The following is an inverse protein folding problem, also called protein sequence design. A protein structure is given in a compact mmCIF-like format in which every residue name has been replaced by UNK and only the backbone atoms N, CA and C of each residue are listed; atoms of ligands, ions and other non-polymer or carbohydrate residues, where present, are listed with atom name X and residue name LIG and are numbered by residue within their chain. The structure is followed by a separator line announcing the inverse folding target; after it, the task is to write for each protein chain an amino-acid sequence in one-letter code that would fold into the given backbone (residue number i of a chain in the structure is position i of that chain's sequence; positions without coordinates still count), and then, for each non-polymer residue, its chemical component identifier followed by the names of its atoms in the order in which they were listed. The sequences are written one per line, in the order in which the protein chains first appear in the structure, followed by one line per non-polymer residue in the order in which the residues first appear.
data_IF_678569058364
#
_entry.id   IF_678569058364
#
_cell.length_a   1.000
_cell.length_b   1.000
_cell.length_c   1.000
_cell.angle_alpha   90.00
_cell.angle_beta   90.00
_cell.angle_gamma   90.00
#
_symmetry.space_group_name_H-M   'P 1'
#
loop_
_entity.id
_entity.type
_entity.pdbx_description
1 polymer ?
#
# COMPACT_ATOMS: atom_id res chain seq x y z
N UNK A 1 -63.82 -64.18 -84.67
CA UNK A 1 -64.08 -65.94 -85.61
C UNK A 1 -62.21 -66.28 -85.29
N UNK A 2 -61.99 -67.24 -84.60
CA UNK A 2 -61.09 -67.65 -84.56
C UNK A 2 -59.74 -67.29 -83.24
N UNK A 3 -60.13 -67.99 -82.18
CA UNK A 3 -59.02 -68.58 -81.70
C UNK A 3 -57.78 -69.08 -82.38
N UNK A 4 -56.63 -68.79 -81.40
CA UNK A 4 -55.44 -69.55 -81.26
C UNK A 4 -54.81 -69.24 -80.37
N UNK A 5 -54.26 -70.56 -80.11
CA UNK A 5 -53.44 -70.80 -78.33
C UNK A 5 -52.08 -70.38 -78.64
N UNK A 6 -51.09 -70.07 -77.33
CA UNK A 6 -49.89 -70.68 -76.80
C UNK A 6 -48.63 -70.58 -77.41
N UNK A 7 -48.41 -69.34 -76.57
CA UNK A 7 -46.56 -70.57 -75.58
C UNK A 7 -46.25 -69.69 -74.97
N UNK A 8 -46.10 -70.27 -73.62
CA UNK A 8 -45.03 -69.93 -72.79
C UNK A 8 -43.69 -69.93 -72.95
N UNK A 9 -42.71 -69.38 -72.58
CA UNK A 9 -41.72 -69.13 -72.30
C UNK A 9 -41.22 -68.19 -71.26
N UNK A 10 -41.18 -69.32 -70.05
CA UNK A 10 -40.51 -68.37 -68.63
C UNK A 10 -39.00 -67.99 -69.05
N UNK A 11 -38.70 -66.79 -68.35
CA UNK A 11 -37.29 -66.24 -68.17
C UNK A 11 -37.57 -66.53 -66.41
N UNK A 12 -35.88 -66.83 -66.44
CA UNK A 12 -35.47 -67.06 -65.05
C UNK A 12 -35.31 -65.69 -64.13
N UNK A 13 -35.55 -65.47 -63.27
CA UNK A 13 -35.52 -64.46 -61.83
C UNK A 13 -34.26 -65.33 -61.96
N UNK A 14 -33.44 -64.60 -62.08
CA UNK A 14 -31.96 -64.62 -61.41
C UNK A 14 -31.80 -63.44 -60.33
N UNK A 15 -31.91 -64.39 -58.90
CA UNK A 15 -31.92 -64.00 -57.07
C UNK A 15 -30.41 -63.23 -57.36
N UNK A 16 -30.12 -62.09 -57.80
CA UNK A 16 -28.89 -61.32 -56.76
C UNK A 16 -28.69 -61.33 -55.50
N UNK A 17 -28.54 -62.42 -55.20
CA UNK A 17 -28.01 -62.28 -53.78
C UNK A 17 -26.94 -61.43 -53.45
N UNK A 18 -27.52 -60.19 -53.24
CA UNK A 18 -26.65 -58.99 -52.22
C UNK A 18 -26.79 -60.15 -50.29
N UNK A 19 -25.20 -60.39 -50.92
CA UNK A 19 -24.29 -60.52 -49.40
C UNK A 19 -23.93 -58.97 -49.08
N UNK A 20 -24.81 -58.66 -48.24
CA UNK A 20 -24.83 -57.73 -47.57
C UNK A 20 -23.41 -57.66 -46.13
N UNK A 21 -22.38 -57.71 -46.90
CA UNK A 21 -21.32 -57.65 -45.90
C UNK A 21 -21.46 -56.59 -44.62
N UNK A 22 -22.18 -56.84 -43.34
CA UNK A 22 -22.01 -56.03 -42.44
C UNK A 22 -20.22 -55.57 -42.49
N UNK A 23 -20.22 -54.47 -42.72
CA UNK A 23 -19.13 -53.57 -42.48
C UNK A 23 -19.13 -54.10 -41.03
N UNK A 24 -18.16 -54.42 -39.91
CA UNK A 24 -17.78 -53.81 -38.59
C UNK A 24 -17.81 -52.74 -38.58
N UNK A 25 -18.16 -52.36 -37.37
CA UNK A 25 -17.92 -50.76 -37.54
C UNK A 25 -17.02 -50.72 -36.38
N UNK A 26 -15.63 -50.27 -37.37
CA UNK A 26 -14.44 -49.39 -36.56
C UNK A 26 -14.47 -48.45 -35.83
N UNK A 27 -14.62 -49.00 -34.94
CA UNK A 27 -14.67 -47.71 -33.43
C UNK A 27 -13.14 -46.84 -33.80
N UNK A 28 -13.57 -45.57 -34.19
CA UNK A 28 -12.70 -44.74 -34.68
C UNK A 28 -12.09 -44.76 -33.29
N UNK A 29 -10.68 -45.13 -32.97
CA UNK A 29 -9.89 -45.02 -31.87
C UNK A 29 -9.38 -43.75 -31.98
N UNK A 30 -9.63 -42.42 -32.06
CA UNK A 30 -9.11 -41.40 -32.20
C UNK A 30 -9.49 -40.62 -31.33
N UNK A 31 -8.53 -39.90 -30.40
CA UNK A 31 -8.72 -39.00 -29.30
C UNK A 31 -8.53 -37.35 -29.54
N UNK A 32 -8.42 -37.07 -31.08
CA UNK A 32 -8.56 -35.78 -31.56
C UNK A 32 -10.15 -34.98 -31.37
N UNK A 33 -10.81 -35.74 -31.69
CA UNK A 33 -12.35 -35.13 -30.87
C UNK A 33 -12.61 -34.89 -29.06
N UNK A 34 -11.92 -35.62 -28.58
CA UNK A 34 -12.10 -35.67 -27.00
C UNK A 34 -10.65 -34.55 -26.58
N UNK A 35 -9.68 -34.48 -26.93
CA UNK A 35 -8.58 -33.59 -26.74
C UNK A 35 -9.06 -31.98 -26.36
N UNK A 36 -9.85 -31.13 -26.62
CA UNK A 36 -10.45 -30.40 -26.55
C UNK A 36 -10.78 -30.06 -25.35
N UNK A 37 -11.82 -31.10 -25.00
CA UNK A 37 -12.27 -31.44 -23.47
C UNK A 37 -11.52 -31.69 -22.45
N UNK A 38 -10.64 -33.02 -22.87
CA UNK A 38 -9.10 -32.30 -21.81
C UNK A 38 -8.70 -31.77 -21.37
N UNK A 39 -8.43 -30.96 -22.42
CA UNK A 39 -7.79 -29.38 -22.50
C UNK A 39 -8.57 -28.24 -21.77
N UNK A 40 -9.88 -27.61 -22.11
CA UNK A 40 -10.83 -27.15 -21.44
C UNK A 40 -10.48 -28.09 -20.09
N UNK A 41 -10.38 -28.72 -19.21
CA UNK A 41 -11.07 -29.59 -18.52
C UNK A 41 -9.68 -29.18 -16.80
N UNK A 42 -8.33 -29.12 -17.72
CA UNK A 42 -7.14 -29.18 -17.40
C UNK A 42 -6.72 -27.42 -16.87
N UNK A 43 -7.38 -26.41 -18.34
CA UNK A 43 -7.73 -25.50 -17.84
C UNK A 43 -8.22 -25.00 -16.90
N UNK A 44 -9.38 -25.39 -17.01
CA UNK A 44 -10.25 -24.76 -15.89
C UNK A 44 -9.31 -25.52 -14.42
N UNK A 45 -9.31 -25.95 -14.44
CA UNK A 45 -8.51 -26.56 -13.20
C UNK A 45 -6.96 -25.83 -13.02
N UNK A 46 -6.39 -25.38 -13.84
CA UNK A 46 -4.89 -24.05 -13.35
C UNK A 46 -6.31 -23.28 -13.34
N UNK A 47 -7.06 -22.41 -14.12
CA UNK A 47 -7.90 -21.33 -13.50
C UNK A 47 -8.46 -21.16 -12.29
N UNK A 48 -8.99 -22.29 -11.47
CA UNK A 48 -9.30 -22.21 -10.26
C UNK A 48 -8.17 -22.33 -9.15
N UNK A 49 -6.96 -22.65 -9.97
CA UNK A 49 -5.90 -22.76 -8.69
C UNK A 49 -5.17 -21.35 -8.69
N UNK A 50 -5.11 -20.67 -9.67
CA UNK A 50 -4.70 -19.39 -10.07
C UNK A 50 -5.96 -17.96 -9.35
N UNK A 51 -7.49 -18.28 -9.62
CA UNK A 51 -7.98 -17.67 -8.84
C UNK A 51 -8.10 -17.70 -7.60
N UNK A 52 -7.75 -19.02 -6.84
CA UNK A 52 -7.27 -19.00 -5.06
C UNK A 52 -6.48 -18.30 -4.81
N UNK A 53 -4.79 -18.33 -5.82
CA UNK A 53 -4.00 -17.89 -6.18
C UNK A 53 -3.95 -16.50 -5.33
N UNK A 54 -4.68 -15.57 -6.31
CA UNK A 54 -5.14 -14.18 -6.65
C UNK A 54 -6.17 -13.29 -5.88
N UNK A 55 -6.78 -14.17 -5.14
CA UNK A 55 -7.73 -13.68 -4.45
C UNK A 55 -7.29 -13.86 -3.30
N UNK A 56 -5.92 -14.97 -2.52
CA UNK A 56 -5.61 -14.87 -1.14
C UNK A 56 -4.27 -13.88 -1.11
N UNK A 57 -3.74 -13.69 -2.39
CA UNK A 57 -2.39 -12.16 -2.51
C UNK A 57 -3.19 -11.17 -2.36
N UNK A 58 -3.93 -10.96 -2.75
CA UNK A 58 -4.90 -9.30 -3.08
C UNK A 58 -5.81 -9.37 -1.77
N UNK A 59 -6.56 -10.03 -1.52
CA UNK A 59 -7.06 -9.87 0.01
C UNK A 59 -5.99 -9.69 0.82
N UNK A 60 -4.66 -10.65 0.80
CA UNK A 60 -3.63 -10.26 2.02
C UNK A 60 -2.87 -8.89 1.80
N UNK A 61 -3.15 -8.17 0.51
CA UNK A 61 -2.07 -7.36 0.33
C UNK A 61 -3.48 -5.92 0.58
N UNK A 62 -4.42 -6.42 0.25
CA UNK A 62 -5.26 -5.18 0.73
C UNK A 62 -5.54 -5.16 2.22
N UNK A 63 -5.67 -5.76 2.75
CA UNK A 63 -5.62 -6.04 4.29
C UNK A 63 -4.50 -5.34 4.82
N UNK A 64 -3.18 -5.56 4.54
CA UNK A 64 -2.10 -4.43 5.17
C UNK A 64 -1.60 -3.01 4.61
N UNK A 65 -2.73 -2.77 3.20
CA UNK A 65 -2.81 -1.79 3.04
C UNK A 65 -4.19 -0.53 3.98
N UNK A 66 -5.08 -1.26 4.05
CA UNK A 66 -6.06 -1.16 5.26
C UNK A 66 -5.56 -0.47 6.62
N UNK A 67 -4.48 -1.34 7.51
CA UNK A 67 -4.21 -1.83 8.27
C UNK A 67 -3.26 -0.35 8.89
N UNK A 68 -2.39 -0.26 7.10
CA UNK A 68 -1.62 0.74 7.62
C UNK A 68 -2.12 2.36 7.23
N UNK A 69 -3.27 2.26 6.66
CA UNK A 69 -4.37 3.70 6.86
C UNK A 69 -4.75 3.87 8.28
N UNK A 70 -5.12 2.63 8.42
CA UNK A 70 -5.81 2.92 10.07
C UNK A 70 -4.35 3.52 11.04
N UNK A 71 -3.61 3.20 10.62
CA UNK A 71 -2.39 3.41 11.52
C UNK A 71 -2.00 5.00 11.09
N UNK A 72 -2.21 5.48 9.76
CA UNK A 72 -2.10 7.02 9.43
C UNK A 72 -3.70 7.62 10.11
N UNK A 73 -4.54 7.49 10.23
CA UNK A 73 -5.77 7.65 11.06
C UNK A 73 -5.73 7.85 12.84
N UNK A 74 -5.31 6.68 13.02
CA UNK A 74 -4.79 6.92 14.69
C UNK A 74 -3.32 7.93 14.81
N UNK A 75 -2.66 8.20 13.80
CA UNK A 75 -1.89 9.07 14.06
C UNK A 75 -2.14 10.12 14.40
N UNK A 76 -3.74 11.12 12.96
CA UNK A 76 -4.12 12.12 12.89
C UNK A 76 -4.51 12.32 13.94
N UNK A 77 -5.41 10.96 14.64
CA UNK A 77 -6.48 10.99 15.59
C UNK A 77 -5.73 11.88 16.92
N UNK A 78 -4.96 10.60 17.43
CA UNK A 78 -4.25 11.27 18.62
C UNK A 78 -3.22 12.19 18.52
N UNK A 79 -2.73 12.99 17.34
CA UNK A 79 -1.99 14.18 17.53
C UNK A 79 -2.97 15.77 18.12
N UNK A 80 -2.49 16.02 19.16
CA UNK A 80 -3.32 17.34 19.55
C UNK A 80 -3.01 18.38 18.58
N UNK A 81 -4.14 18.92 18.02
CA UNK A 81 -4.54 19.80 16.86
C UNK A 81 -4.90 21.25 17.77
N UNK A 82 -4.05 21.95 17.97
CA UNK A 82 -4.48 23.30 18.39
C UNK A 82 -5.63 23.80 17.19
N UNK A 83 -7.01 24.47 17.69
CA UNK A 83 -6.86 25.78 17.02
C UNK A 83 -6.09 26.63 16.56
N UNK A 84 -5.77 27.25 15.39
CA UNK A 84 -4.59 28.04 15.13
C UNK A 84 -4.31 29.18 15.89
N UNK A 85 -3.69 28.89 17.33
CA UNK A 85 -3.24 29.55 18.01
C UNK A 85 -1.93 30.57 17.69
N UNK A 86 -2.00 31.98 17.56
CA UNK A 86 -0.85 32.63 17.68
C UNK A 86 -0.99 33.29 18.60
N UNK A 87 0.03 33.00 19.80
CA UNK A 87 0.22 33.82 20.56
C UNK A 87 0.90 35.44 19.95
N UNK A 88 1.17 35.50 18.70
CA UNK A 88 1.80 36.83 18.43
C UNK A 88 2.84 37.18 18.73
N UNK A 89 4.15 36.50 18.12
CA UNK A 89 5.64 36.60 18.50
C UNK A 89 5.78 37.64 17.46
N UNK A 90 6.27 38.72 17.66
CA UNK A 90 6.84 39.90 16.79
C UNK A 90 7.66 39.47 15.57
N UNK A 91 8.53 38.03 15.81
CA UNK A 91 9.03 37.46 14.36
C UNK A 91 8.74 36.10 14.04
N UNK A 92 7.70 35.83 14.18
CA UNK A 92 7.17 34.57 13.82
C UNK A 92 7.02 34.62 12.30
N UNK A 93 8.07 34.20 11.48
CA UNK A 93 7.38 34.15 9.63
C UNK A 93 7.37 32.60 9.52
N UNK A 94 6.32 31.94 8.87
CA UNK A 94 5.86 30.72 8.71
C UNK A 94 7.00 30.45 7.59
N UNK A 95 7.40 31.31 6.57
CA UNK A 95 7.97 30.95 5.29
C UNK A 95 9.33 30.49 5.83
N UNK A 96 9.96 31.18 7.01
CA UNK A 96 11.46 30.76 7.42
C UNK A 96 11.48 29.19 7.48
N UNK A 97 10.68 28.50 7.80
CA UNK A 97 11.01 27.28 8.63
C UNK A 97 10.87 26.02 6.90
N UNK A 98 10.38 26.39 5.75
CA UNK A 98 10.01 26.00 4.62
C UNK A 98 11.12 26.53 3.43
N UNK A 99 11.69 25.36 3.03
CA UNK A 99 12.53 25.21 1.64
C UNK A 99 11.67 24.71 0.38
N UNK A 100 11.51 24.80 -0.71
CA UNK A 100 11.41 24.31 -1.69
C UNK A 100 10.05 23.88 -1.61
N UNK A 101 8.79 24.76 -0.84
CA UNK A 101 7.95 23.89 0.00
C UNK A 101 7.62 22.67 0.79
N UNK A 102 9.02 22.32 0.81
CA UNK A 102 9.01 21.05 2.29
C UNK A 102 9.81 21.95 3.50
N UNK A 103 9.32 21.41 4.70
CA UNK A 103 9.22 21.61 5.87
C UNK A 103 11.43 21.32 6.01
N UNK A 104 12.00 22.36 6.50
CA UNK A 104 13.26 22.47 6.64
C UNK A 104 13.64 22.43 8.04
N UNK A 105 13.76 21.29 8.44
CA UNK A 105 14.03 20.60 10.11
C UNK A 105 15.26 21.38 10.33
N UNK A 106 16.24 21.61 9.57
CA UNK A 106 17.48 21.70 9.89
C UNK A 106 17.54 23.86 10.67
N UNK A 107 16.39 24.09 10.04
CA UNK A 107 16.30 26.08 10.55
C UNK A 107 15.52 25.48 11.68
N UNK A 108 14.57 24.74 11.98
CA UNK A 108 13.20 24.15 12.86
C UNK A 108 14.65 23.83 14.31
N UNK A 109 15.23 22.65 13.94
CA UNK A 109 16.27 22.56 15.02
C UNK A 109 17.16 23.78 15.50
N UNK A 110 18.13 24.40 14.79
CA UNK A 110 18.33 25.57 14.88
C UNK A 110 17.71 26.59 15.95
N UNK A 111 16.68 27.12 15.31
CA UNK A 111 15.71 28.01 16.17
C UNK A 111 15.01 27.44 17.43
N UNK A 112 15.28 26.41 17.55
CA UNK A 112 14.25 25.40 18.56
C UNK A 112 15.46 25.21 19.62
N UNK A 113 16.84 25.04 19.30
CA UNK A 113 17.77 25.22 20.19
C UNK A 113 18.24 26.47 21.02
N UNK A 114 17.99 27.77 19.94
CA UNK A 114 18.42 29.16 20.21
C UNK A 114 17.23 28.72 21.68
N UNK A 115 16.29 28.86 21.15
CA UNK A 115 14.93 28.84 22.30
C UNK A 115 15.44 28.24 23.45
N UNK A 116 15.62 27.04 23.34
CA UNK A 116 16.11 26.00 24.45
C UNK A 116 17.28 26.48 25.35
N UNK A 117 18.25 27.32 24.99
CA UNK A 117 19.55 27.51 25.30
C UNK A 117 19.21 29.16 26.30
N UNK A 118 18.31 29.69 26.08
CA UNK A 118 17.68 30.63 26.95
C UNK A 118 17.81 30.67 28.35
N UNK A 119 16.95 29.71 28.23
CA UNK A 119 17.45 28.96 29.97
C UNK A 119 18.47 29.04 30.51
N UNK A 120 19.10 28.34 30.25
CA UNK A 120 21.08 28.35 30.69
C UNK A 120 21.58 29.25 30.69
N UNK A 121 21.54 30.53 29.56
CA UNK A 121 22.15 31.53 29.60
C UNK A 121 21.40 32.50 30.58
N UNK A 122 20.15 32.32 31.01
CA UNK A 122 19.60 33.08 32.37
C UNK A 122 20.01 32.71 34.23
N UNK A 123 20.00 31.22 33.71
CA UNK A 123 21.36 30.84 35.05
C UNK A 123 22.28 31.40 35.27
N UNK A 124 22.84 30.99 33.73
CA UNK A 124 24.55 31.81 34.28
C UNK A 124 24.58 33.17 34.42
N UNK A 125 23.55 33.70 33.93
CA UNK A 125 23.57 35.73 34.47
C UNK A 125 22.83 35.53 35.82
N UNK A 126 22.01 34.90 36.22
CA UNK A 126 22.13 34.71 37.68
C UNK A 126 22.38 33.97 38.68
N UNK A 127 23.66 33.48 38.27
CA UNK A 127 24.75 32.88 39.26
C UNK A 127 26.28 33.35 39.02
N UNK A 128 25.98 34.32 37.85
CA UNK A 128 27.52 35.05 37.68
C UNK A 128 26.62 36.77 38.09
N UNK A 129 27.24 37.45 38.97
CA UNK A 129 26.40 38.71 39.34
C UNK A 129 26.97 39.78 38.39
N UNK A 130 27.44 39.81 36.85
CA UNK A 130 28.07 41.19 36.48
C UNK A 130 27.09 42.18 36.28
N UNK A 131 27.10 43.24 36.82
CA UNK A 131 26.07 44.22 37.13
C UNK A 131 26.79 45.14 35.40
N UNK A 132 25.49 44.20 34.81
CA UNK A 132 25.20 44.55 33.55
C UNK A 132 24.44 45.19 33.24
N UNK A 133 24.18 47.09 33.11
CA UNK A 133 23.55 48.29 33.69
C UNK A 133 22.44 48.18 32.66
N UNK A 134 21.71 47.62 31.84
CA UNK A 134 21.02 47.59 30.54
C UNK A 134 19.98 46.04 30.66
N UNK A 135 20.15 44.95 31.53
CA UNK A 135 19.45 44.04 31.62
C UNK A 135 18.62 43.97 33.32
N UNK A 136 17.73 44.68 32.83
CA UNK A 136 16.60 44.81 33.82
C UNK A 136 15.34 43.61 33.94
N UNK A 137 15.15 43.43 34.74
CA UNK A 137 14.05 42.27 35.18
C UNK A 137 12.92 42.02 34.03
N UNK A 138 12.42 43.17 33.61
CA UNK A 138 11.34 43.39 32.40
C UNK A 138 12.17 43.08 31.47
N UNK A 139 13.88 43.25 30.98
CA UNK A 139 13.99 42.87 29.35
C UNK A 139 14.21 40.97 30.00
N UNK A 140 14.68 40.55 30.61
CA UNK A 140 14.15 38.98 31.17
C UNK A 140 13.34 38.48 30.66
N UNK A 141 12.12 38.75 31.59
CA UNK A 141 10.88 38.82 31.73
C UNK A 141 10.34 38.78 30.40
N UNK A 142 10.45 39.38 29.32
CA UNK A 142 10.45 40.01 27.28
C UNK A 142 11.34 38.65 27.06
N UNK A 143 12.41 38.49 27.27
CA UNK A 143 12.90 37.82 26.24
C UNK A 143 12.35 36.19 26.34
N UNK A 144 12.23 35.98 27.62
CA UNK A 144 11.72 34.45 28.03
C UNK A 144 10.01 34.76 27.70
N UNK A 145 9.34 35.36 27.50
CA UNK A 145 7.94 35.45 26.82
C UNK A 145 8.04 35.23 24.90
N UNK A 146 8.75 36.24 24.54
CA UNK A 146 8.68 35.58 23.33
C UNK A 146 9.60 34.44 22.96
N UNK A 147 10.27 34.13 23.52
CA UNK A 147 10.87 32.49 23.13
C UNK A 147 10.09 31.42 23.63
N UNK A 148 9.18 31.42 24.69
CA UNK A 148 8.32 30.66 25.04
C UNK A 148 6.77 30.62 23.98
N UNK A 149 6.83 32.11 23.45
CA UNK A 149 5.60 32.43 22.46
C UNK A 149 6.09 31.38 21.03
N UNK A 150 7.53 31.98 20.71
CA UNK A 150 7.99 31.40 19.52
C UNK A 150 8.08 29.78 19.52
N UNK A 151 8.54 28.82 20.59
CA UNK A 151 8.25 27.53 20.97
C UNK A 151 6.82 27.30 20.58
N UNK A 152 6.28 27.44 21.20
CA UNK A 152 4.60 27.46 20.96
C UNK A 152 4.18 27.09 19.76
N UNK A 153 4.57 28.47 19.25
CA UNK A 153 4.17 28.42 17.46
C UNK A 153 5.08 27.63 16.56
N UNK A 154 6.09 27.29 16.81
CA UNK A 154 6.42 26.05 16.20
C UNK A 154 6.17 24.65 16.50
N UNK A 155 5.93 24.26 17.66
CA UNK A 155 5.21 23.05 18.16
C UNK A 155 3.35 23.20 17.16
N UNK A 156 3.23 23.81 17.48
CA UNK A 156 1.68 24.38 16.79
C UNK A 156 1.78 24.08 15.29
N UNK A 157 2.98 24.77 14.60
CA UNK A 157 3.30 24.60 13.06
C UNK A 157 3.27 22.76 13.30
N UNK A 158 4.46 22.53 13.66
CA UNK A 158 4.87 20.99 13.25
C UNK A 158 3.20 19.68 13.89
N UNK A 159 2.78 20.48 14.82
CA UNK A 159 1.80 19.50 15.07
C UNK A 159 0.39 19.42 13.93
N UNK A 160 0.18 20.42 13.18
CA UNK A 160 -0.76 21.07 11.96
C UNK A 160 -0.24 20.42 10.31
N UNK A 161 0.98 20.17 10.25
CA UNK A 161 1.62 19.93 8.80
C UNK A 161 1.64 18.25 8.92
N UNK A 162 1.60 17.77 7.52
CA UNK A 162 1.93 16.57 7.52
C UNK A 162 3.30 16.25 8.08
N UNK A 163 3.56 14.91 8.75
CA UNK A 163 2.57 13.90 8.78
C UNK A 163 1.48 13.18 9.63
N UNK A 164 1.37 14.67 10.79
CA UNK A 164 -0.04 14.55 11.29
C UNK A 164 -1.08 14.92 11.49
N UNK A 165 -1.19 15.99 10.34
CA UNK A 165 -2.52 16.50 10.17
C UNK A 165 -2.27 16.48 8.44
N UNK A 166 -4.28 15.70 7.90
CA UNK A 166 -4.50 15.55 6.36
C UNK A 166 -5.19 16.22 6.20
N UNK A 167 -5.21 17.80 6.55
CA UNK A 167 -5.96 18.89 6.36
C UNK A 167 -5.51 20.12 5.93
N UNK A 168 -3.81 20.01 5.58
CA UNK A 168 -2.76 21.22 5.76
C UNK A 168 -1.39 20.37 4.63
N UNK A 169 -1.77 20.75 3.29
CA UNK A 169 -1.03 20.58 2.45
C UNK A 169 -0.45 21.69 1.58
N UNK A 170 1.08 22.18 2.00
CA UNK A 170 1.51 23.26 1.72
C UNK A 170 2.21 23.06 0.17
N UNK A 171 1.24 23.38 -0.55
CA UNK A 171 1.37 24.26 -2.18
C UNK A 171 2.03 25.44 -2.66
N UNK A 172 3.43 25.67 -2.61
CA UNK A 172 3.57 26.96 -3.00
C UNK A 172 4.05 27.67 -1.43
N UNK A 173 4.14 29.06 -2.19
CA UNK A 173 4.50 29.99 -1.16
C UNK A 173 3.19 30.32 -0.31
N UNK A 174 1.65 29.62 -0.32
CA UNK A 174 0.78 30.21 0.10
C UNK A 174 0.28 28.60 0.90
N UNK A 175 -0.24 28.73 2.18
CA UNK A 175 -0.56 27.82 3.47
C UNK A 175 -1.65 28.09 2.49
N UNK A 176 -2.82 27.13 1.94
CA UNK A 176 -3.87 26.82 1.65
C UNK A 176 -4.43 25.74 2.37
N UNK A 177 -5.43 26.49 3.41
CA UNK A 177 -6.89 25.13 4.23
C UNK A 177 -7.47 25.01 3.53
N UNK A 178 -7.24 24.07 2.84
CA UNK A 178 -8.45 22.95 2.57
C UNK A 178 -9.02 22.61 3.26
N UNK A 179 -10.45 23.22 3.35
CA UNK A 179 -11.72 22.83 3.94
C UNK A 179 -12.21 21.56 2.90
N UNK A 180 -12.04 19.99 3.40
CA UNK A 180 -11.99 18.50 3.34
C UNK A 180 -11.17 18.18 3.22
N UNK A 181 -11.58 17.46 4.14
CA UNK A 181 -10.07 15.57 4.13
C UNK A 181 -10.30 15.19 3.29
N UNK A 182 -9.14 15.17 1.92
CA UNK A 182 -9.33 13.96 1.17
C UNK A 182 -8.29 13.20 1.92
N UNK A 183 -9.19 12.35 2.16
CA UNK A 183 -8.33 10.95 2.79
C UNK A 183 -7.07 10.64 1.76
N UNK A 184 -6.37 10.91 2.13
CA UNK A 184 -4.64 10.52 1.99
C UNK A 184 -4.29 9.65 1.87
N UNK A 185 -4.46 8.29 0.79
CA UNK A 185 -3.88 7.32 0.85
C UNK A 185 -2.30 7.01 1.84
N UNK A 186 -2.46 6.04 2.37
CA UNK A 186 -0.86 5.74 2.75
C UNK A 186 -0.06 5.44 1.44
N UNK A 187 0.73 6.30 1.60
CA UNK A 187 2.22 6.28 1.12
C UNK A 187 3.33 6.07 1.41
N UNK A 188 4.87 5.97 0.62
CA UNK A 188 5.59 5.40 1.50
C UNK A 188 6.36 7.01 1.57
N UNK A 189 5.93 8.03 1.21
CA UNK A 189 6.47 9.79 1.64
C UNK A 189 5.63 9.99 3.33
N UNK A 190 4.68 9.84 3.49
CA UNK A 190 4.00 9.52 4.33
C UNK A 190 4.76 9.07 5.91
N UNK A 191 5.06 7.80 5.48
CA UNK A 191 6.10 7.12 6.37
C UNK A 191 7.14 7.64 6.81
N UNK A 192 8.07 7.62 5.53
CA UNK A 192 9.80 8.13 5.68
C UNK A 192 9.28 9.55 6.73
N UNK A 193 8.36 10.37 6.51
CA UNK A 193 7.88 11.83 7.07
C UNK A 193 7.53 11.76 8.53
N UNK A 194 7.05 10.76 8.61
CA UNK A 194 6.35 10.45 9.97
C UNK A 194 7.84 10.08 10.83
N UNK A 195 8.21 8.99 10.54
CA UNK A 195 9.97 8.74 11.42
C UNK A 195 10.57 9.94 11.51
N UNK A 196 11.01 10.53 9.95
CA UNK A 196 11.82 11.32 10.03
C UNK A 196 11.45 12.81 11.31
N UNK A 197 10.34 13.13 11.25
CA UNK A 197 9.91 14.30 12.19
C UNK A 197 9.04 13.76 13.73
N UNK A 198 9.01 12.84 13.48
CA UNK A 198 8.66 11.83 15.14
C UNK A 198 10.05 11.72 15.59
N UNK A 199 10.95 11.26 15.29
CA UNK A 199 12.56 10.78 15.35
C UNK A 199 12.66 12.69 16.19
N UNK A 200 13.03 12.99 15.23
CA UNK A 200 13.61 14.53 15.54
C UNK A 200 13.14 15.13 16.74
N UNK A 201 11.48 14.98 16.89
CA UNK A 201 10.38 15.59 17.75
C UNK A 201 11.00 14.65 19.31
N UNK A 202 11.28 13.55 19.12
CA UNK A 202 11.45 12.71 20.30
C UNK A 202 12.74 13.06 20.73
N UNK A 203 13.82 13.37 19.98
CA UNK A 203 15.33 13.39 20.11
C UNK A 203 15.50 14.77 21.04
N UNK A 204 14.37 15.66 20.45
CA UNK A 204 14.42 17.14 20.92
C UNK A 204 14.33 17.45 22.33
N UNK A 205 12.99 16.54 22.55
CA UNK A 205 11.99 16.38 24.31
C UNK A 205 13.30 15.23 24.77
N UNK A 206 13.84 14.25 24.09
CA UNK A 206 15.11 13.45 25.29
C UNK A 206 16.29 14.25 25.56
N UNK A 207 16.68 15.49 24.61
CA UNK A 207 18.05 16.07 24.80
C UNK A 207 17.63 17.46 25.66
N UNK A 208 16.51 17.93 25.48
CA UNK A 208 16.12 19.55 26.08
C UNK A 208 14.95 19.12 26.87
N UNK A 209 13.96 18.38 27.06
CA UNK A 209 12.89 18.28 27.62
C UNK A 209 12.64 19.79 28.91
N UNK A 210 13.89 19.08 29.85
CA UNK A 210 13.65 19.88 31.09
C UNK A 210 13.71 21.62 31.00
N UNK A 211 14.86 22.22 29.87
CA UNK A 211 14.68 23.22 29.80
C UNK A 211 13.56 23.66 28.95
N UNK A 212 13.01 23.10 28.19
CA UNK A 212 11.81 23.30 27.54
C UNK A 212 10.67 23.35 28.47
N UNK A 213 10.51 22.38 29.57
CA UNK A 213 9.16 22.60 30.71
C UNK A 213 9.47 23.87 31.56
N UNK A 214 10.99 24.14 31.95
CA UNK A 214 11.20 25.23 32.88
C UNK A 214 10.82 26.50 31.98
N UNK A 215 11.22 26.62 30.29
CA UNK A 215 10.62 27.89 29.95
C UNK A 215 9.37 28.42 30.19
N UNK A 216 8.18 26.82 29.28
CA UNK A 216 7.02 27.02 29.53
C UNK A 216 6.26 27.19 30.94
N UNK A 217 7.23 26.70 31.87
CA UNK A 217 6.42 27.21 33.56
C UNK A 217 6.82 28.23 33.70
N UNK A 218 7.70 29.33 33.48
CA UNK A 218 8.23 30.27 33.97
C UNK A 218 7.31 31.31 32.67
N UNK A 219 6.84 30.69 31.41
CA UNK A 219 6.06 31.63 30.32
C UNK A 219 4.68 31.74 31.53
N UNK A 220 3.98 30.36 32.00
CA UNK A 220 3.19 30.08 32.39
C UNK A 220 2.66 31.10 34.05
N UNK A 221 4.13 31.23 34.55
CA UNK A 221 3.68 32.26 35.41
C UNK A 221 3.88 33.85 35.42
N UNK A 222 4.80 34.25 34.65
CA UNK A 222 4.92 35.64 33.96
C UNK A 222 3.30 36.24 33.77
N UNK A 223 2.44 35.10 32.44
CA UNK A 223 1.00 34.78 32.38
C UNK A 223 0.27 35.11 33.49
N UNK A 224 0.61 34.25 34.27
CA UNK A 224 -0.61 34.68 35.10
C UNK A 224 -0.38 36.08 36.02
N UNK A 225 0.69 36.61 36.56
CA UNK A 225 1.04 37.81 36.95
C UNK A 225 0.71 38.69 36.04
N UNK A 226 0.86 38.83 34.84
CA UNK A 226 0.56 39.83 34.05
C UNK A 226 -1.01 39.96 33.80
N UNK A 227 -1.54 38.85 33.46
CA UNK A 227 -2.76 38.68 32.98
C UNK A 227 -3.78 37.91 33.83
N UNK A 228 -4.79 38.50 34.36
CA UNK A 228 -5.26 37.80 35.54
C UNK A 228 -6.57 36.55 34.82
N UNK A 229 -6.80 36.75 33.30
CA UNK A 229 -7.79 36.48 32.89
C UNK A 229 -6.85 35.54 31.78
N UNK A 230 -6.45 34.52 31.90
CA UNK A 230 -6.02 33.33 31.13
C UNK A 230 -7.18 32.85 30.23
N UNK A 231 -7.93 33.21 29.30
CA UNK A 231 -8.24 33.07 28.44
C UNK A 231 -8.73 31.52 27.78
N UNK A 232 -7.44 30.75 28.32
CA UNK A 232 -7.92 29.07 27.62
C UNK A 232 -7.59 27.98 29.23
N UNK A 233 -8.18 27.13 28.83
CA UNK A 233 -8.71 26.35 30.57
C UNK A 233 -7.03 25.30 30.47
N UNK A 234 -6.43 25.60 30.27
CA UNK A 234 -4.84 25.01 29.69
C UNK A 234 -3.74 25.53 30.01
N UNK A 235 -2.79 25.38 30.43
CA UNK A 235 -1.42 26.15 30.86
C UNK A 235 -0.36 25.89 29.80
N UNK A 236 0.25 26.79 29.36
CA UNK A 236 1.44 26.21 28.25
C UNK A 236 2.45 24.71 28.72
N UNK A 237 2.67 24.80 29.65
CA UNK A 237 3.14 23.55 29.82
C UNK A 237 2.59 22.13 29.70
N UNK A 238 1.57 22.41 30.46
CA UNK A 238 0.91 21.32 30.44
C UNK A 238 0.35 21.04 28.63
N UNK A 239 0.33 21.84 27.47
CA UNK A 239 0.07 21.57 25.90
C UNK A 239 1.60 21.17 25.93
N UNK A 240 2.48 21.91 26.06
CA UNK A 240 3.72 21.20 25.78
C UNK A 240 4.26 19.85 26.15
N UNK A 241 3.59 19.65 27.28
CA UNK A 241 3.71 17.98 27.66
C UNK A 241 3.11 17.19 26.98
N UNK A 242 2.20 17.47 27.48
CA UNK A 242 0.53 16.46 26.33
C UNK A 242 1.00 16.30 24.86
N UNK A 243 1.62 17.24 24.17
CA UNK A 243 2.22 17.43 22.84
C UNK A 243 3.62 16.15 22.63
N UNK A 244 4.27 16.27 23.55
CA UNK A 244 5.47 15.26 23.48
C UNK A 244 5.12 14.14 24.11
N UNK A 245 4.51 13.95 24.77
CA UNK A 245 3.28 12.53 25.58
C UNK A 245 3.07 11.78 24.29
N UNK A 246 2.29 12.34 23.35
CA UNK A 246 2.02 11.92 22.03
C UNK A 246 3.17 11.39 20.65
N UNK A 247 3.80 12.30 20.92
CA UNK A 247 5.27 12.25 19.91
C UNK A 247 5.94 11.10 20.23
N UNK A 248 6.21 10.78 21.77
CA UNK A 248 6.70 9.25 22.37
C UNK A 248 5.87 8.48 22.15
N UNK A 249 4.38 8.33 22.37
CA UNK A 249 3.26 7.36 22.05
C UNK A 249 3.44 7.04 20.78
N UNK A 250 3.84 7.51 19.93
CA UNK A 250 3.58 7.61 18.42
C UNK A 250 5.32 6.63 17.92
N UNK A 251 5.89 7.20 18.97
CA UNK A 251 7.26 6.43 18.70
C UNK A 251 7.70 5.36 18.95
N UNK A 252 6.77 4.86 20.03
CA UNK A 252 6.34 3.41 20.82
C UNK A 252 6.10 2.07 20.67
N UNK A 253 4.69 2.94 20.35
CA UNK A 253 3.46 2.11 19.68
C UNK A 253 3.24 2.31 18.17
N UNK A 254 3.19 3.14 17.80
CA UNK A 254 2.92 3.76 16.10
C UNK A 254 4.21 3.01 15.28
N UNK A 255 5.11 3.80 15.11
CA UNK A 255 6.36 3.49 14.60
C UNK A 255 6.75 2.10 14.55
N UNK A 256 6.70 1.34 15.34
CA UNK A 256 7.06 -0.12 15.76
C UNK A 256 6.43 -0.81 14.42
N UNK A 257 5.02 -0.81 15.01
CA UNK A 257 3.83 -1.36 13.96
C UNK A 257 3.43 -0.70 12.67
N UNK A 258 3.94 0.48 12.30
CA UNK A 258 4.16 0.67 10.77
C UNK A 258 5.34 0.21 10.52
N UNK A 259 6.26 0.00 10.48
CA UNK A 259 7.63 -0.76 10.45
C UNK A 259 7.47 -2.25 10.30
N UNK A 260 6.87 -2.95 10.83
CA UNK A 260 6.10 -4.48 10.72
C UNK A 260 5.42 -4.72 9.57
N UNK A 261 4.41 -3.78 9.41
CA UNK A 261 3.56 -3.82 8.41
C UNK A 261 3.43 -3.72 6.78
N UNK A 262 4.61 -2.36 6.68
CA UNK A 262 5.56 -1.91 5.84
C UNK A 262 6.13 -3.14 4.94
N UNK A 263 6.96 -3.72 5.70
CA UNK A 263 7.76 -4.67 5.72
C UNK A 263 7.36 -5.94 5.36
N UNK A 264 6.45 -6.37 5.83
CA UNK A 264 5.15 -7.49 5.56
C UNK A 264 4.59 -6.85 3.78
N UNK A 265 4.18 -6.20 3.76
CA UNK A 265 3.38 -5.32 2.62
C UNK A 265 4.69 -5.63 1.57
N UNK A 266 5.82 -5.20 1.77
CA UNK A 266 6.94 -5.50 0.82
C UNK A 266 7.16 -6.20 0.52
N UNK A 267 7.17 -7.60 1.74
CA UNK A 267 7.04 -8.95 1.40
C UNK A 267 6.21 -9.34 0.41
N UNK A 268 5.38 -9.29 0.50
CA UNK A 268 4.25 -9.28 -0.14
C UNK A 268 4.25 -9.26 -1.63
N UNK A 269 4.42 -7.86 -1.44
CA UNK A 269 4.52 -7.48 -3.07
C UNK A 269 5.65 -7.72 -3.87
N UNK A 270 6.39 -8.06 -3.10
CA UNK A 270 7.87 -8.49 -3.91
C UNK A 270 7.56 -10.31 -4.24
N UNK A 271 6.93 -10.75 -3.22
CA UNK A 271 6.68 -12.27 -3.21
C UNK A 271 5.93 -12.93 -4.31
N UNK A 272 4.54 -11.72 -4.29
CA UNK A 272 3.42 -12.51 -4.77
C UNK A 272 3.86 -11.63 -6.48
N UNK A 273 4.43 -10.79 -6.65
CA UNK A 273 4.16 -9.92 -7.61
C UNK A 273 2.82 -10.01 -9.04
N UNK A 274 2.23 -9.59 -7.88
CA UNK A 274 0.64 -10.05 -8.52
C UNK A 274 0.18 -9.88 -10.16
N UNK A 275 1.05 -8.51 -10.78
CA UNK A 275 0.94 -7.66 -12.07
C UNK A 275 1.53 -8.99 -13.18
N UNK A 276 3.00 -9.35 -12.37
CA UNK A 276 3.59 -10.31 -13.17
C UNK A 276 3.22 -11.57 -13.38
N UNK A 277 2.49 -11.85 -12.28
CA UNK A 277 2.31 -13.23 -12.60
C UNK A 277 0.85 -13.63 -13.11
N UNK A 278 0.02 -12.46 -13.24
CA UNK A 278 -1.31 -12.13 -13.92
C UNK A 278 -0.87 -12.39 -15.67
N UNK A 279 0.03 -11.43 -15.67
CA UNK A 279 0.81 -11.22 -17.28
C UNK A 279 1.11 -12.77 -17.97
N UNK A 280 2.08 -13.27 -16.86
CA UNK A 280 2.63 -14.64 -17.11
C UNK A 280 1.41 -15.78 -17.04
N UNK A 281 0.55 -15.83 -16.15
CA UNK A 281 -0.52 -16.47 -16.68
C UNK A 281 -1.71 -16.35 -17.74
N UNK A 282 -2.09 -15.35 -18.00
CA UNK A 282 -2.02 -14.93 -19.36
C UNK A 282 -1.70 -15.38 -20.58
N UNK A 283 -0.58 -15.07 -20.59
CA UNK A 283 0.52 -14.97 -21.76
C UNK A 283 0.66 -16.26 -22.07
N UNK A 284 0.65 -17.66 -20.92
CA UNK A 284 0.89 -18.71 -21.48
C UNK A 284 -0.59 -19.47 -21.58
N UNK A 285 -1.58 -19.15 -20.88
CA UNK A 285 -3.30 -19.99 -20.86
C UNK A 285 -3.64 -19.31 -22.47
N UNK A 286 -3.25 -18.27 -23.29
CA UNK A 286 -4.11 -17.63 -24.55
C UNK A 286 -3.18 -19.40 -25.50
N UNK A 287 -2.07 -19.53 -25.69
CA UNK A 287 -1.32 -20.10 -26.70
C UNK A 287 -1.73 -21.60 -26.33
N UNK A 288 -1.63 -22.09 -25.17
CA UNK A 288 -2.46 -23.42 -24.40
C UNK A 288 -4.13 -23.16 -24.80
N UNK A 289 -4.89 -22.84 -25.15
CA UNK A 289 -6.11 -22.47 -25.34
C UNK A 289 -5.95 -22.88 -27.23
N UNK A 290 -4.60 -21.75 -27.77
CA UNK A 290 -5.09 -22.28 -29.15
C UNK A 290 -3.88 -23.46 -30.04
N UNK A 291 -3.29 -23.56 -29.17
CA UNK A 291 -2.34 -24.78 -29.75
C UNK A 291 -3.44 -26.50 -29.02
N UNK A 292 -3.90 -26.60 -27.82
CA UNK A 292 -4.97 -27.51 -27.30
C UNK A 292 -6.26 -27.61 -27.89
N UNK A 293 -6.63 -26.38 -28.03
CA UNK A 293 -8.40 -26.50 -28.76
C UNK A 293 -8.30 -26.32 -30.15
N UNK A 294 -8.04 -25.14 -30.59
CA UNK A 294 -8.26 -24.85 -31.76
C UNK A 294 -7.26 -26.00 -32.76
N UNK A 295 -6.23 -26.35 -32.77
CA UNK A 295 -5.27 -26.71 -33.14
C UNK A 295 -5.44 -28.14 -34.03
N UNK A 296 -6.08 -28.63 -32.58
CA UNK A 296 -6.65 -30.69 -32.86
C UNK A 296 -8.13 -30.33 -33.43
N UNK A 297 -9.02 -29.61 -33.57
CA UNK A 297 -10.10 -29.28 -34.18
C UNK A 297 -9.61 -28.91 -35.33
N UNK A 298 -8.69 -28.54 -35.95
CA UNK A 298 -8.39 -27.86 -37.17
C UNK A 298 -8.10 -29.03 -38.24
N UNK A 299 -6.77 -29.96 -37.23
CA UNK A 299 -6.06 -31.25 -37.98
C UNK A 299 -7.39 -32.24 -38.03
N UNK A 300 -8.34 -32.58 -37.15
CA UNK A 300 -9.23 -33.35 -37.50
C UNK A 300 -10.26 -33.26 -38.95
N UNK A 301 -10.70 -31.70 -38.55
CA UNK A 301 -11.44 -31.66 -39.32
C UNK A 301 -11.22 -31.20 -41.00
N UNK A 302 -9.79 -30.83 -41.17
CA UNK A 302 -9.47 -29.96 -42.42
C UNK A 302 -8.38 -31.05 -43.21
N UNK A 303 -7.71 -31.74 -42.43
CA UNK A 303 -6.32 -32.04 -42.57
C UNK A 303 -6.44 -34.03 -43.11
N UNK A 304 -6.80 -34.30 -42.31
CA UNK A 304 -7.67 -35.94 -42.29
C UNK A 304 -5.82 -37.13 -42.43
N UNK A 305 -4.93 -36.64 -42.01
CA UNK A 305 -3.86 -37.75 -42.42
C UNK A 305 -4.04 -39.16 -41.80
N UNK A 306 -2.58 -39.82 -43.06
CA UNK A 306 -2.64 -41.49 -42.67
C UNK A 306 -2.36 -42.18 -41.54
N UNK A 307 -1.39 -41.25 -40.64
CA UNK A 307 -0.61 -41.36 -39.61
C UNK A 307 -1.05 -41.28 -38.11
N UNK A 308 -2.36 -40.75 -38.20
CA UNK A 308 -3.17 -40.23 -37.38
C UNK A 308 -2.86 -40.49 -35.63
N UNK A 309 -2.75 -41.46 -35.16
CA UNK A 309 -2.41 -41.58 -33.78
C UNK A 309 -0.94 -41.49 -33.37
N UNK A 310 0.20 -41.04 -34.31
CA UNK A 310 1.65 -40.50 -33.65
C UNK A 310 1.31 -39.40 -33.67
N UNK A 311 0.95 -38.62 -34.33
CA UNK A 311 0.33 -37.08 -34.36
C UNK A 311 -0.68 -36.84 -33.11
N UNK A 312 -1.40 -37.68 -33.06
CA UNK A 312 -2.50 -37.23 -32.14
C UNK A 312 -1.28 -37.36 -30.23
N UNK A 313 -0.39 -38.76 -30.22
CA UNK A 313 0.05 -38.84 -28.88
C UNK A 313 1.10 -37.28 -28.76
N UNK A 314 1.81 -36.84 -30.24
CA UNK A 314 2.57 -35.81 -29.96
C UNK A 314 1.89 -34.89 -30.04
N UNK A 315 0.94 -34.40 -30.42
CA UNK A 315 -0.03 -33.38 -30.00
C UNK A 315 -0.47 -33.25 -28.77
N UNK A 316 -0.80 -34.15 -28.10
CA UNK A 316 -0.94 -34.65 -26.43
C UNK A 316 -0.17 -34.31 -26.07
N UNK A 317 1.19 -35.10 -25.99
CA UNK A 317 2.50 -34.93 -25.23
C UNK A 317 2.59 -33.18 -25.08
N UNK A 318 2.89 -32.54 -26.60
CA UNK A 318 3.53 -31.23 -26.71
C UNK A 318 2.61 -30.23 -25.79
N UNK A 319 1.36 -29.96 -26.21
CA UNK A 319 0.21 -29.44 -25.34
C UNK A 319 -0.10 -29.71 -24.19
N UNK A 320 0.15 -31.16 -23.52
CA UNK A 320 -0.43 -31.78 -21.64
C UNK A 320 0.71 -30.77 -20.95
N UNK A 321 2.01 -31.13 -21.49
CA UNK A 321 3.11 -31.39 -20.60
C UNK A 321 3.52 -29.62 -20.07
N UNK A 322 3.44 -28.67 -20.95
CA UNK A 322 3.48 -27.34 -20.43
C UNK A 322 2.30 -27.22 -19.38
N UNK A 323 1.19 -27.30 -18.94
CA UNK A 323 0.28 -27.01 -17.96
C UNK A 323 0.65 -28.06 -16.84
N UNK A 324 1.25 -29.56 -16.90
CA UNK A 324 1.91 -29.80 -15.86
C UNK A 324 3.01 -29.05 -15.57
N UNK A 325 4.17 -28.98 -16.25
CA UNK A 325 4.97 -27.37 -15.62
C UNK A 325 4.30 -26.56 -14.78
N UNK A 326 3.12 -25.77 -15.24
CA UNK A 326 2.42 -24.78 -14.64
C UNK A 326 2.27 -25.06 -13.35
N UNK A 327 1.11 -26.21 -13.34
CA UNK A 327 0.54 -27.05 -12.21
C UNK A 327 1.81 -26.99 -11.30
N UNK A 328 2.45 -27.32 -11.43
CA UNK A 328 3.49 -27.91 -10.61
C UNK A 328 4.46 -26.69 -9.83
N UNK A 329 4.71 -25.45 -10.95
CA UNK A 329 5.60 -24.36 -10.65
C UNK A 329 4.43 -23.60 -9.13
N UNK A 330 3.27 -23.38 -9.82
CA UNK A 330 1.80 -22.51 -8.98
C UNK A 330 1.92 -23.89 -7.70
N UNK A 331 1.86 -24.92 -8.07
CA UNK A 331 1.62 -25.69 -6.63
C UNK A 331 3.05 -25.77 -5.60
N UNK A 332 4.09 -25.53 -6.51
CA UNK A 332 5.25 -25.67 -5.20
C UNK A 332 5.08 -24.36 -4.75
N UNK A 333 4.76 -23.07 -5.92
CA UNK A 333 4.58 -21.17 -4.50
C UNK A 333 3.91 -21.16 -3.78
N UNK A 334 2.73 -22.30 -4.04
CA UNK A 334 1.52 -21.80 -2.83
C UNK A 334 1.90 -22.87 -1.65
N UNK A 335 2.60 -24.01 -1.69
CA UNK A 335 2.96 -24.67 -0.51
C UNK A 335 4.30 -23.52 0.07
N UNK A 336 4.98 -23.11 -0.68
CA UNK A 336 6.09 -22.29 -0.13
C UNK A 336 5.37 -20.92 0.85
N UNK A 337 4.04 -20.78 0.84
CA UNK A 337 3.31 -19.75 0.77
C UNK A 337 2.35 -20.45 2.51
N UNK A 338 2.48 -21.22 3.05
CA UNK A 338 1.73 -21.97 3.57
C UNK A 338 2.63 -22.14 5.22
N UNK A 339 4.05 -22.40 4.84
CA UNK A 339 5.12 -22.87 5.48
C UNK A 339 5.46 -22.26 6.09
N UNK A 340 6.02 -21.01 6.46
CA UNK A 340 6.15 -19.94 6.96
C UNK A 340 5.53 -18.41 7.33
#
# INVERSE_FOLDING_TARGET
MGEHLEEEKGTSYTGRNMVMRKGKPTMDNSILPILPAIHATILSIIFAVLIVFFFYSYQTVSNLKEQMNDLRTKTAQNMIHLPYFRPGAKEFNVEDYFKDNTLNLSSINQKLSEISSVMMSLEISKAIPIPHPSMGEDYIEETLVENAKHFVEIVNLLANISPYCEKITIEGKNIKFFGGAKRIKYDRKWQRDLISLNGFLFWLWRTKGEDIRKLMSEYDAISAKKNSKQRFGFTFSQFVSDFFTQVQFIETKIIPELREKSYKLNFYEQKFKIKTHLVLAFSVAIPMLVLGIFLPLFIHLYIKPPNIKLIELGLLIITVLPYLCILLYYLKKTLELKFR
#
